data_IF_801175354438
#
_entry.id   IF_801175354438
#
_cell.length_a   1.000
_cell.length_b   1.000
_cell.length_c   1.000
_cell.angle_alpha   90.00
_cell.angle_beta   90.00
_cell.angle_gamma   90.00
#
_symmetry.space_group_name_H-M   'P 1'
#
loop_
_entity.id
_entity.type
_entity.pdbx_description
1 polymer ?
#
# COMPACT_ATOMS: atom_id res chain seq x y z
N UNK A 1 30.11 3.87 -23.39
CA UNK A 1 28.65 3.47 -24.91
C UNK A 1 27.60 5.19 -24.31
N UNK A 2 28.04 6.54 -24.95
CA UNK A 2 27.45 7.62 -24.56
C UNK A 2 25.50 7.39 -24.94
N UNK A 3 24.68 7.80 -24.19
CA UNK A 3 23.16 7.51 -24.98
C UNK A 3 22.86 9.30 -24.41
N UNK A 4 22.18 9.54 -25.50
CA UNK A 4 20.93 10.54 -25.35
C UNK A 4 19.99 10.70 -24.17
N UNK A 5 20.39 11.22 -22.87
CA UNK A 5 19.32 11.07 -21.74
C UNK A 5 17.64 11.67 -22.00
N UNK A 6 17.48 12.07 -22.99
CA UNK A 6 15.98 12.60 -23.98
C UNK A 6 15.24 11.62 -24.86
N UNK A 7 16.32 11.11 -25.72
CA UNK A 7 15.86 10.05 -26.82
C UNK A 7 16.75 8.32 -26.95
N UNK A 8 17.06 8.53 -25.84
CA UNK A 8 18.06 7.14 -25.44
C UNK A 8 18.75 6.37 -26.40
N UNK A 9 19.03 7.62 -27.62
CA UNK A 9 19.99 7.02 -29.39
C UNK A 9 21.65 6.80 -28.48
N UNK A 10 22.30 5.87 -29.28
CA UNK A 10 23.73 5.67 -28.95
C UNK A 10 24.00 6.84 -29.83
N UNK A 11 25.11 7.34 -29.03
CA UNK A 11 25.72 8.66 -29.83
C UNK A 11 27.17 7.98 -30.02
N UNK A 12 27.69 7.06 -29.45
CA UNK A 12 28.91 6.40 -30.54
C UNK A 12 28.66 5.93 -31.27
N UNK A 13 27.33 5.65 -32.40
CA UNK A 13 26.93 5.29 -33.36
C UNK A 13 27.52 6.12 -34.84
N UNK A 14 27.16 7.42 -34.07
CA UNK A 14 27.00 8.55 -35.18
C UNK A 14 28.37 8.87 -35.14
N UNK A 15 29.33 8.64 -35.82
CA UNK A 15 30.37 8.91 -36.42
C UNK A 15 30.61 10.07 -37.52
N UNK A 16 31.68 10.78 -37.83
CA UNK A 16 31.61 11.71 -38.48
C UNK A 16 31.96 11.87 -39.90
N UNK A 17 31.36 10.82 -40.34
CA UNK A 17 31.00 10.42 -42.13
C UNK A 17 30.18 11.03 -42.54
N UNK A 18 28.59 11.07 -41.65
CA UNK A 18 27.62 12.11 -42.63
C UNK A 18 27.62 14.12 -42.32
N UNK A 19 28.27 13.97 -43.68
CA UNK A 19 27.99 15.55 -43.74
C UNK A 19 26.60 16.37 -43.91
N UNK A 20 26.48 16.80 -42.19
CA UNK A 20 25.33 17.31 -42.48
C UNK A 20 26.25 19.03 -42.12
N UNK A 21 26.40 19.82 -43.12
CA UNK A 21 26.78 20.90 -42.54
C UNK A 21 26.19 21.80 -41.62
N UNK A 22 26.03 21.62 -40.61
CA UNK A 22 24.98 22.60 -39.55
C UNK A 22 24.60 22.44 -38.20
N UNK A 23 25.00 20.75 -37.56
CA UNK A 23 24.94 20.18 -36.63
C UNK A 23 25.89 20.99 -34.96
N UNK A 24 25.23 21.60 -34.35
CA UNK A 24 26.61 21.69 -33.81
C UNK A 24 27.09 20.53 -32.38
N UNK A 25 27.81 20.78 -31.62
CA UNK A 25 28.46 19.38 -30.72
C UNK A 25 27.18 19.41 -29.87
N UNK A 26 27.19 17.94 -29.15
CA UNK A 26 26.04 17.13 -28.17
C UNK A 26 26.12 17.97 -27.20
N UNK A 27 25.17 18.54 -25.93
CA UNK A 27 25.47 19.10 -24.97
C UNK A 27 25.32 18.05 -23.53
N UNK A 28 26.48 18.65 -22.70
CA UNK A 28 26.46 17.85 -21.87
C UNK A 28 25.82 19.07 -20.52
N UNK A 29 25.08 18.40 -19.71
CA UNK A 29 24.62 19.62 -18.86
C UNK A 29 25.28 19.32 -17.17
N UNK A 30 25.86 20.13 -16.93
CA UNK A 30 26.95 20.54 -15.94
C UNK A 30 26.11 19.94 -14.77
N UNK A 31 24.82 20.08 -14.21
CA UNK A 31 24.30 19.51 -12.71
C UNK A 31 24.61 17.95 -12.78
N UNK A 32 24.62 17.34 -13.61
CA UNK A 32 24.53 15.71 -14.02
C UNK A 32 24.92 14.71 -14.79
N UNK A 33 25.90 15.45 -15.68
CA UNK A 33 26.83 15.31 -16.82
C UNK A 33 26.10 14.24 -18.21
N UNK A 34 25.02 14.54 -17.78
CA UNK A 34 24.07 13.81 -18.90
C UNK A 34 24.19 14.19 -20.24
N UNK A 35 23.92 13.89 -21.42
CA UNK A 35 24.13 14.14 -22.79
C UNK A 35 23.13 14.36 -23.01
N UNK A 36 22.89 15.71 -24.25
CA UNK A 36 21.31 15.53 -25.05
C UNK A 36 22.13 15.92 -26.25
N UNK A 37 21.34 15.15 -27.00
CA UNK A 37 21.90 15.07 -28.78
C UNK A 37 21.18 16.18 -29.05
N UNK A 38 22.19 16.27 -30.36
CA UNK A 38 21.93 17.57 -31.30
C UNK A 38 20.27 17.84 -31.72
N UNK A 39 19.76 16.55 -31.77
CA UNK A 39 18.40 16.23 -32.56
C UNK A 39 17.45 16.50 -31.60
N UNK A 40 17.68 15.98 -30.11
CA UNK A 40 16.96 17.08 -29.22
C UNK A 40 16.66 17.93 -28.53
N UNK A 41 18.55 18.83 -29.06
CA UNK A 41 18.64 20.33 -28.52
C UNK A 41 17.75 20.84 -29.83
N UNK A 42 17.54 20.81 -31.03
CA UNK A 42 16.93 21.06 -31.97
C UNK A 42 15.58 21.40 -31.66
N UNK A 43 15.21 19.95 -31.71
CA UNK A 43 13.41 19.71 -31.47
C UNK A 43 13.24 20.77 -30.24
N UNK A 44 14.02 21.25 -29.13
CA UNK A 44 13.31 21.93 -28.24
C UNK A 44 14.52 23.23 -27.83
N UNK A 45 15.02 23.90 -28.15
CA UNK A 45 15.60 25.27 -27.72
C UNK A 45 16.08 25.24 -26.15
N UNK A 46 15.23 24.86 -25.07
CA UNK A 46 14.51 24.93 -23.82
C UNK A 46 16.12 24.18 -23.32
N UNK A 47 15.71 23.06 -24.06
CA UNK A 47 17.44 22.35 -23.85
C UNK A 47 18.81 22.91 -23.86
N UNK A 48 18.81 23.53 -24.47
CA UNK A 48 20.07 24.63 -24.62
C UNK A 48 20.62 25.07 -23.34
N UNK A 49 19.55 25.68 -22.44
CA UNK A 49 19.87 26.32 -20.92
C UNK A 49 19.59 25.50 -19.88
N UNK A 50 18.48 24.85 -20.16
CA UNK A 50 17.96 24.17 -19.20
C UNK A 50 18.45 22.72 -19.14
N UNK A 51 18.32 21.54 -17.93
CA UNK A 51 18.26 20.40 -17.52
C UNK A 51 16.77 19.95 -17.20
N UNK A 52 16.29 18.53 -18.27
CA UNK A 52 15.12 18.13 -17.91
C UNK A 52 15.08 17.18 -16.76
N UNK A 53 15.92 17.05 -16.44
CA UNK A 53 16.49 15.81 -15.31
C UNK A 53 16.34 16.57 -13.83
N UNK A 54 17.68 17.38 -13.85
CA UNK A 54 17.78 17.89 -12.70
C UNK A 54 16.96 19.27 -12.34
N UNK A 55 16.23 19.49 -13.38
CA UNK A 55 14.94 20.76 -13.63
C UNK A 55 15.90 21.93 -13.04
N UNK A 56 17.32 22.46 -13.35
CA UNK A 56 17.79 23.49 -13.20
C UNK A 56 18.06 24.52 -14.78
N UNK A 57 18.07 25.48 -14.47
CA UNK A 57 18.45 26.28 -15.86
C UNK A 57 20.18 26.82 -15.15
N UNK A 58 20.87 27.32 -15.78
CA UNK A 58 22.43 27.73 -16.33
C UNK A 58 21.94 29.04 -16.65
N UNK A 59 20.89 29.34 -16.96
CA UNK A 59 20.42 30.98 -17.51
C UNK A 59 20.86 31.69 -16.33
N UNK A 60 21.29 32.80 -15.94
CA UNK A 60 21.24 34.02 -15.05
C UNK A 60 19.95 34.46 -14.50
N UNK A 61 19.28 33.81 -13.72
CA UNK A 61 17.80 34.69 -13.40
C UNK A 61 17.92 35.02 -12.53
N UNK A 62 17.66 36.01 -12.05
CA UNK A 62 17.60 37.10 -10.67
C UNK A 62 17.01 36.42 -9.36
N UNK A 63 16.63 34.94 -9.40
CA UNK A 63 16.31 34.11 -8.09
C UNK A 63 17.74 33.34 -8.12
N UNK A 64 17.86 32.91 -6.81
CA UNK A 64 19.41 32.26 -6.54
C UNK A 64 19.36 30.76 -7.15
N UNK A 65 20.30 30.85 -7.44
CA UNK A 65 20.72 29.22 -8.38
C UNK A 65 20.44 28.00 -7.29
N UNK A 66 19.39 27.68 -8.31
CA UNK A 66 18.82 25.95 -7.41
C UNK A 66 17.60 25.91 -7.54
N UNK A 67 16.63 27.47 -7.56
CA UNK A 67 15.31 27.55 -7.12
C UNK A 67 14.94 27.17 -9.00
N UNK A 68 13.93 26.89 -9.22
CA UNK A 68 12.96 26.25 -10.49
C UNK A 68 12.26 27.82 -10.68
N UNK A 69 12.41 28.19 -12.01
CA UNK A 69 11.86 29.17 -12.91
C UNK A 69 10.54 28.08 -13.06
N UNK A 70 9.01 29.10 -12.39
CA UNK A 70 7.55 29.12 -12.60
C UNK A 70 8.00 28.78 -14.23
N UNK A 71 6.79 27.93 -14.82
CA UNK A 71 6.38 27.90 -16.27
C UNK A 71 5.70 30.14 -16.52
N UNK A 72 6.12 30.07 -17.38
CA UNK A 72 5.83 31.31 -18.09
C UNK A 72 4.35 31.24 -18.09
N UNK A 73 3.32 31.60 -17.03
CA UNK A 73 1.74 31.43 -17.01
C UNK A 73 1.77 33.04 -18.16
N UNK A 74 1.54 32.48 -19.53
CA UNK A 74 0.83 33.39 -19.89
C UNK A 74 -0.45 33.99 -19.34
N UNK A 75 -0.36 34.86 -18.89
CA UNK A 75 -1.60 35.61 -18.09
C UNK A 75 -2.07 36.37 -19.90
N UNK A 76 -3.39 35.32 -20.37
CA UNK A 76 -4.34 35.69 -21.20
C UNK A 76 -4.71 36.96 -21.48
N UNK A 77 -4.61 37.83 -22.12
CA UNK A 77 -5.17 39.53 -22.22
C UNK A 77 -6.40 39.43 -22.45
N UNK A 78 -7.03 39.76 -20.93
CA UNK A 78 -8.50 39.89 -20.65
C UNK A 78 -8.79 41.47 -21.28
N UNK A 79 -8.68 41.06 -23.20
CA UNK A 79 -9.56 42.72 -23.75
C UNK A 79 -10.76 42.66 -23.41
N UNK A 80 -11.03 43.80 -22.61
CA UNK A 80 -12.38 44.82 -23.06
C UNK A 80 -12.32 45.43 -21.51
N UNK A 81 -11.43 47.04 -21.52
CA UNK A 81 -11.50 47.99 -20.97
C UNK A 81 -12.91 48.85 -21.33
N UNK A 82 -14.07 49.09 -20.73
CA UNK A 82 -14.61 50.67 -21.10
C UNK A 82 -15.53 50.54 -19.75
N UNK A 83 -14.60 51.63 -19.18
CA UNK A 83 -15.29 52.64 -18.35
C UNK A 83 -16.47 52.11 -17.20
N UNK A 84 -16.34 52.07 -15.93
CA UNK A 84 -16.79 53.31 -15.01
C UNK A 84 -15.65 52.94 -13.83
N UNK A 85 -15.34 53.87 -13.18
CA UNK A 85 -14.98 53.76 -11.67
C UNK A 85 -16.35 54.18 -10.91
N UNK A 86 -16.30 53.29 -9.51
CA UNK A 86 -16.20 53.60 -8.53
C UNK A 86 -16.93 52.91 -7.28
N UNK A 87 -16.06 52.82 -6.59
CA UNK A 87 -16.53 51.84 -5.17
C UNK A 87 -16.92 50.52 -4.66
N UNK A 88 -16.50 49.33 -4.21
CA UNK A 88 -16.92 49.01 -3.32
C UNK A 88 -15.94 47.53 -3.18
N UNK A 89 -15.14 47.74 -2.04
CA UNK A 89 -14.53 46.31 -1.51
C UNK A 89 -14.72 44.96 -1.69
N UNK A 90 -14.13 43.81 -2.02
CA UNK A 90 -14.89 42.21 -1.90
C UNK A 90 -15.15 42.23 -0.30
N UNK A 91 -16.61 41.28 -0.70
CA UNK A 91 -17.54 40.92 0.66
C UNK A 91 -16.68 40.45 1.69
N UNK A 92 -17.07 40.24 2.89
CA UNK A 92 -15.96 39.64 3.81
C UNK A 92 -16.85 38.40 4.11
N UNK A 93 -16.02 36.72 3.98
CA UNK A 93 -16.36 35.96 4.34
C UNK A 93 -16.37 35.84 5.72
N UNK A 94 -17.86 35.55 5.82
CA UNK A 94 -18.37 34.92 7.35
C UNK A 94 -19.15 34.20 6.70
N UNK A 95 -19.08 32.74 7.04
CA UNK A 95 -20.12 31.48 7.04
C UNK A 95 -21.56 31.96 7.99
N UNK A 96 -22.39 31.95 6.91
CA UNK A 96 -23.93 32.04 7.22
C UNK A 96 -24.69 30.69 7.24
N UNK A 97 -24.78 30.03 7.96
CA UNK A 97 -25.81 29.12 8.15
C UNK A 97 -27.37 29.23 7.58
N UNK A 98 -27.33 28.34 5.93
CA UNK A 98 -28.91 28.78 6.10
C UNK A 98 -29.50 28.35 6.38
N UNK A 99 -30.31 28.57 7.50
CA UNK A 99 -31.86 28.43 7.91
C UNK A 99 -32.32 29.37 6.66
N UNK A 100 -33.89 28.07 5.96
CA UNK A 100 -34.80 28.49 5.44
C UNK A 100 -36.12 27.62 5.46
N UNK A 101 -37.06 28.11 6.19
CA UNK A 101 -38.15 27.60 6.10
C UNK A 101 -39.12 28.05 5.49
N UNK A 102 -39.86 27.73 4.59
CA UNK A 102 -40.83 28.33 4.67
C UNK A 102 -42.37 26.85 4.66
N UNK A 103 -42.80 27.26 6.01
CA UNK A 103 -44.29 26.48 6.33
C UNK A 103 -45.40 26.56 5.26
N UNK A 104 -46.75 26.12 4.90
CA UNK A 104 -47.28 25.31 5.55
C UNK A 104 -48.62 23.76 4.82
N UNK A 105 -48.55 23.02 5.13
CA UNK A 105 -49.52 21.96 5.45
C UNK A 105 -49.61 20.22 4.89
N UNK A 106 -49.67 19.46 5.06
CA UNK A 106 -50.45 18.96 6.20
C UNK A 106 -50.10 17.34 6.54
N UNK A 107 -50.56 17.38 7.49
CA UNK A 107 -50.57 15.66 8.63
C UNK A 107 -49.24 15.75 9.34
N UNK A 108 -49.36 15.39 10.52
CA UNK A 108 -48.87 14.50 11.86
C UNK A 108 -49.49 12.96 11.75
N UNK A 109 -48.78 12.05 12.01
CA UNK A 109 -48.96 12.41 13.34
C UNK A 109 -47.41 11.54 14.02
N UNK A 110 -46.74 11.95 15.27
CA UNK A 110 -45.93 11.04 16.12
C UNK A 110 -44.77 11.15 16.13
N UNK A 111 -43.95 11.97 16.55
CA UNK A 111 -42.67 11.55 17.03
C UNK A 111 -43.00 10.64 18.66
N UNK A 112 -42.08 9.89 18.98
CA UNK A 112 -41.00 9.74 20.20
C UNK A 112 -40.10 10.18 19.61
N UNK A 113 -39.67 11.42 20.63
CA UNK A 113 -38.10 11.64 21.08
C UNK A 113 -37.68 10.95 21.82
N UNK A 114 -37.05 9.48 21.86
CA UNK A 114 -36.13 9.59 22.80
C UNK A 114 -34.66 9.47 22.25
N UNK A 115 -33.56 9.96 22.79
CA UNK A 115 -32.61 9.59 22.39
C UNK A 115 -32.02 8.96 23.29
N UNK A 116 -31.80 7.43 23.12
CA UNK A 116 -31.39 6.89 23.59
C UNK A 116 -29.99 6.06 22.45
N UNK A 117 -28.77 6.52 23.01
CA UNK A 117 -27.72 6.40 22.18
C UNK A 117 -27.18 5.03 21.92
N UNK A 118 -28.01 4.35 21.53
CA UNK A 118 -28.47 2.76 20.83
C UNK A 118 -26.59 2.87 20.68
N UNK A 119 -25.96 2.06 20.86
CA UNK A 119 -24.39 1.58 20.52
C UNK A 119 -24.23 0.95 19.72
N UNK A 120 -24.15 2.00 18.44
CA UNK A 120 -24.41 1.62 17.02
C UNK A 120 -22.96 0.86 16.86
N UNK A 121 -22.92 -0.57 17.03
CA UNK A 121 -22.09 -1.70 17.28
C UNK A 121 -21.19 -1.48 15.90
N UNK A 122 -20.22 -1.45 15.48
CA UNK A 122 -19.30 -1.19 14.05
C UNK A 122 -19.27 -2.84 14.06
N UNK A 123 -19.36 -2.85 12.78
CA UNK A 123 -19.03 -3.92 11.66
C UNK A 123 -18.17 -4.44 11.10
N UNK A 124 -17.80 -5.71 11.57
CA UNK A 124 -16.85 -6.04 11.42
C UNK A 124 -16.95 -7.03 9.92
N UNK A 125 -16.29 -6.06 8.81
CA UNK A 125 -16.22 -6.77 6.95
C UNK A 125 -14.26 -7.69 7.38
N UNK A 126 -14.84 -8.73 6.54
CA UNK A 126 -13.38 -9.84 5.84
C UNK A 126 -13.18 -9.42 4.67
N UNK A 127 -12.03 -8.59 4.61
CA UNK A 127 -11.46 -8.24 3.77
C UNK A 127 -11.11 -9.31 2.64
N UNK A 128 -11.43 -9.33 1.16
CA UNK A 128 -10.56 -10.24 0.19
C UNK A 128 -9.79 -9.58 -0.54
N UNK A 129 -8.66 -9.40 -0.22
CA UNK A 129 -7.40 -8.72 -0.90
C UNK A 129 -7.45 -8.66 -2.82
N UNK A 130 -8.12 -9.51 -3.12
CA UNK A 130 -8.04 -9.33 -4.66
C UNK A 130 -9.24 -8.21 -5.13
N UNK A 131 -10.70 -8.08 -4.47
CA UNK A 131 -11.58 -7.32 -4.45
C UNK A 131 -11.31 -6.08 -3.81
N UNK A 132 -11.39 -6.11 -2.64
CA UNK A 132 -11.86 -4.57 -1.90
C UNK A 132 -10.41 -4.11 -1.28
N UNK A 133 -10.92 -2.72 -1.74
CA UNK A 133 -9.97 -1.65 -1.31
C UNK A 133 -10.51 -0.48 -1.07
N UNK A 134 -10.20 0.77 -0.12
CA UNK A 134 -10.84 1.48 0.33
C UNK A 134 -11.89 2.27 -0.57
N UNK A 135 -11.59 2.63 -1.29
CA UNK A 135 -12.49 2.94 -2.17
C UNK A 135 -13.87 2.26 -2.42
N UNK A 136 -13.70 0.42 -3.40
CA UNK A 136 -14.71 -0.03 -2.76
C UNK A 136 -15.54 -0.62 -1.73
N UNK A 137 -15.20 -0.54 -0.65
CA UNK A 137 -15.49 -0.73 0.80
C UNK A 137 -16.31 0.64 0.91
N UNK A 138 -15.87 1.68 0.33
CA UNK A 138 -16.62 3.09 0.83
C UNK A 138 -17.73 2.51 0.31
N UNK A 139 -17.50 3.01 -1.65
CA UNK A 139 -18.76 2.32 -2.28
C UNK A 139 -19.74 1.79 -1.72
N UNK A 140 -19.48 0.48 -1.53
CA UNK A 140 -20.45 -0.58 -0.63
C UNK A 140 -20.84 -0.42 0.59
N UNK A 141 -20.43 -0.10 1.36
CA UNK A 141 -21.24 0.68 2.91
C UNK A 141 -21.90 1.86 2.54
N UNK A 142 -21.34 2.86 2.00
CA UNK A 142 -21.68 4.45 2.36
C UNK A 142 -20.96 5.17 3.04
N UNK A 143 -19.72 4.78 3.03
CA UNK A 143 -19.02 5.26 4.21
C UNK A 143 -17.83 6.04 3.80
N UNK A 144 -17.64 7.27 4.00
CA UNK A 144 -16.37 7.75 3.41
C UNK A 144 -14.76 7.85 3.57
N UNK A 145 -14.31 7.00 2.90
CA UNK A 145 -12.77 6.93 2.74
C UNK A 145 -12.04 7.16 3.61
N UNK A 146 -11.80 9.06 3.80
CA UNK A 146 -11.22 9.50 5.09
C UNK A 146 -11.85 9.04 6.91
N UNK A 147 -13.20 8.56 6.39
CA UNK A 147 -13.32 8.23 7.77
C UNK A 147 -13.24 6.88 7.84
N UNK A 148 -13.29 5.89 7.10
CA UNK A 148 -12.78 4.44 6.98
C UNK A 148 -11.60 4.15 7.68
N UNK A 149 -10.49 5.07 6.83
CA UNK A 149 -9.21 4.99 6.87
C UNK A 149 -8.42 5.68 8.61
N UNK A 150 -9.70 6.66 9.63
CA UNK A 150 -9.69 7.32 10.29
C UNK A 150 -9.60 6.13 11.72
N UNK A 151 -10.93 5.54 11.35
CA UNK A 151 -11.70 4.69 12.39
C UNK A 151 -10.65 3.64 12.18
N UNK A 152 -9.95 2.98 11.65
CA UNK A 152 -9.15 1.51 11.40
C UNK A 152 -7.63 1.84 11.80
N UNK A 153 -7.26 3.38 11.78
CA UNK A 153 -5.94 3.64 11.96
C UNK A 153 -4.90 3.06 10.64
N UNK A 154 -5.48 3.53 9.26
CA UNK A 154 -5.18 3.08 8.24
C UNK A 154 -4.65 4.11 7.56
N UNK A 155 -2.98 4.60 7.31
CA UNK A 155 -2.66 6.08 6.30
C UNK A 155 -2.33 5.59 5.27
N UNK A 156 -2.21 4.34 4.70
CA UNK A 156 -2.15 4.43 3.07
C UNK A 156 -2.66 2.86 3.10
N UNK A 157 -3.02 2.82 1.10
CA UNK A 157 -4.11 2.08 0.87
C UNK A 157 -3.06 0.59 1.14
N UNK A 158 -2.07 0.04 1.11
CA UNK A 158 -0.68 -0.77 1.10
C UNK A 158 -1.19 -1.59 2.42
N UNK A 159 -1.41 -0.98 3.43
CA UNK A 159 -1.54 -1.40 4.96
C UNK A 159 -2.89 -2.18 4.95
N UNK A 160 -3.84 -2.40 3.69
CA UNK A 160 -5.25 -3.27 4.18
C UNK A 160 -4.56 -4.60 3.37
N UNK A 161 -3.48 -4.87 3.12
CA UNK A 161 -3.22 -6.06 2.66
C UNK A 161 -2.47 -7.20 3.42
N UNK A 162 -2.04 -6.31 4.93
CA UNK A 162 -1.86 -6.58 6.19
C UNK A 162 -2.87 -7.12 6.87
N UNK A 163 -4.10 -7.20 6.47
CA UNK A 163 -4.82 -7.31 7.68
C UNK A 163 -6.17 -8.14 6.93
N UNK A 164 -6.28 -8.83 7.68
CA UNK A 164 -8.02 -9.44 7.10
C UNK A 164 -9.16 -9.27 7.47
N UNK A 165 -9.15 -8.25 7.76
CA UNK A 165 -10.81 -7.65 8.92
C UNK A 165 -10.40 -6.37 9.22
N UNK A 166 -11.75 -5.67 8.55
CA UNK A 166 -11.56 -3.65 8.51
C UNK A 166 -13.18 -3.67 9.65
N UNK A 167 -12.95 -2.68 10.37
CA UNK A 167 -14.14 -1.83 10.91
C UNK A 167 -14.82 -0.90 10.49
N UNK A 168 -16.12 -1.26 10.16
CA UNK A 168 -17.22 -0.28 9.73
C UNK A 168 -17.97 0.28 10.53
N UNK A 169 -17.70 1.82 10.97
CA UNK A 169 -18.31 2.55 11.53
C UNK A 169 -20.16 2.43 11.43
N UNK A 170 -20.73 2.40 12.71
CA UNK A 170 -21.89 1.99 12.64
C UNK A 170 -23.01 3.62 12.55
N UNK A 171 -21.87 4.49 12.47
CA UNK A 171 -22.56 6.26 11.99
C UNK A 171 -23.35 6.17 11.05
N UNK A 172 -22.63 5.84 9.88
CA UNK A 172 -22.35 5.50 8.25
C UNK A 172 -23.68 4.56 7.99
N UNK A 173 -22.88 3.49 8.38
CA UNK A 173 -23.73 2.20 8.50
C UNK A 173 -24.32 1.40 9.27
N UNK A 174 -26.14 1.90 9.41
CA UNK A 174 -26.77 1.48 10.79
C UNK A 174 -27.64 0.09 9.82
N UNK A 175 -27.29 -0.59 8.72
CA UNK A 175 -27.36 -2.15 8.61
C UNK A 175 -27.24 -3.03 9.29
N UNK A 176 -26.26 -3.10 10.13
CA UNK A 176 -25.20 -3.86 11.14
C UNK A 176 -24.80 -5.06 10.49
N UNK A 177 -24.75 -5.23 9.38
CA UNK A 177 -25.20 -6.67 8.79
C UNK A 177 -23.51 -6.81 7.67
N UNK A 178 -22.95 -7.31 8.09
CA UNK A 178 -21.41 -7.77 7.43
C UNK A 178 -21.66 -8.37 6.03
N UNK A 179 -21.84 -7.23 5.09
CA UNK A 179 -22.12 -7.46 3.53
C UNK A 179 -20.17 -8.35 2.86
N UNK A 180 -19.81 -8.23 3.48
CA UNK A 180 -18.22 -9.78 3.45
C UNK A 180 -19.07 -10.66 2.77
N UNK A 181 -17.93 -11.24 1.55
CA UNK A 181 -17.87 -12.89 1.38
C UNK A 181 -17.71 -13.48 2.75
N UNK A 182 -17.76 -14.85 2.85
CA UNK A 182 -17.61 -15.48 3.84
C UNK A 182 -15.85 -15.87 3.24
N UNK A 183 -15.01 -16.19 4.23
CA UNK A 183 -13.36 -15.98 3.75
C UNK A 183 -13.05 -16.72 2.65
N UNK A 184 -12.78 -16.09 1.60
CA UNK A 184 -12.09 -16.96 0.36
C UNK A 184 -11.45 -17.96 0.45
N UNK A 185 -10.35 -18.23 1.52
CA UNK A 185 -10.44 -19.38 1.69
C UNK A 185 -10.86 -21.08 2.38
N UNK A 186 -12.31 -20.16 2.24
CA UNK A 186 -13.39 -21.52 3.31
C UNK A 186 -12.92 -21.66 4.48
N UNK A 187 -14.04 -21.83 5.27
CA UNK A 187 -14.12 -22.45 7.14
C UNK A 187 -13.03 -23.08 7.08
N UNK A 188 -12.71 -23.95 6.39
CA UNK A 188 -11.97 -25.35 6.56
C UNK A 188 -10.46 -24.87 6.53
N UNK A 189 -9.79 -24.19 5.60
CA UNK A 189 -8.68 -23.68 5.13
C UNK A 189 -7.89 -23.42 6.66
N UNK A 190 -8.77 -22.00 6.99
CA UNK A 190 -9.06 -21.63 8.15
C UNK A 190 -8.73 -22.57 9.43
N UNK A 191 -9.22 -23.47 9.54
CA UNK A 191 -9.67 -24.20 10.54
C UNK A 191 -8.18 -25.17 10.62
N UNK A 192 -8.13 -25.23 9.52
CA UNK A 192 -6.72 -26.22 9.07
C UNK A 192 -5.35 -25.78 9.70
N UNK A 193 -5.09 -24.12 9.29
CA UNK A 193 -3.93 -23.40 9.23
C UNK A 193 -4.05 -22.97 10.94
N UNK A 194 -5.77 -22.78 11.44
CA UNK A 194 -5.60 -22.80 13.08
C UNK A 194 -4.99 -24.02 13.72
N UNK A 195 -5.96 -25.37 13.15
CA UNK A 195 -4.91 -27.09 14.39
C UNK A 195 -3.51 -26.66 13.97
N UNK A 196 -3.39 -26.07 12.58
CA UNK A 196 -1.50 -26.38 13.18
C UNK A 196 -0.72 -25.51 13.50
N UNK A 197 -1.32 -23.77 13.91
CA UNK A 197 -0.85 -23.42 14.72
C UNK A 197 -0.85 -23.78 16.24
N UNK A 198 -1.86 -24.32 16.68
CA UNK A 198 -2.29 -25.33 17.60
C UNK A 198 -1.58 -26.17 18.01
N UNK A 199 -1.18 -27.01 17.14
CA UNK A 199 -0.13 -27.78 17.30
C UNK A 199 0.84 -27.90 17.82
N UNK A 200 1.73 -26.56 16.78
CA UNK A 200 2.88 -26.55 16.80
C UNK A 200 3.41 -25.26 18.16
N UNK A 201 2.28 -25.30 18.74
CA UNK A 201 2.03 -23.95 20.37
C UNK A 201 1.83 -25.45 21.36
N UNK A 202 1.68 -25.85 20.84
CA UNK A 202 1.11 -27.41 22.41
C UNK A 202 2.83 -28.17 22.71
N UNK A 203 2.70 -28.56 21.00
CA UNK A 203 4.10 -29.56 21.17
C UNK A 203 5.43 -28.81 21.20
N UNK A 204 5.22 -27.34 20.85
CA UNK A 204 6.63 -26.55 20.90
C UNK A 204 7.36 -27.04 19.41
N UNK A 205 6.70 -27.32 18.60
CA UNK A 205 7.61 -28.03 17.48
C UNK A 205 7.09 -26.60 16.69
N UNK A 206 8.75 -25.89 15.89
CA UNK A 206 9.19 -25.44 15.11
C UNK A 206 8.74 -25.20 13.65
N UNK A 207 8.70 -26.71 13.63
CA UNK A 207 9.10 -27.15 12.20
C UNK A 207 7.41 -27.33 11.45
N UNK A 208 7.04 -26.77 10.50
CA UNK A 208 5.58 -26.59 9.96
C UNK A 208 5.09 -27.88 9.15
N UNK A 209 6.55 -28.82 8.74
CA UNK A 209 6.33 -29.86 7.98
C UNK A 209 5.83 -30.87 9.18
N UNK A 210 6.59 -30.85 10.04
CA UNK A 210 6.16 -31.76 11.18
C UNK A 210 4.67 -32.20 11.58
N UNK A 211 4.29 -30.66 11.84
CA UNK A 211 3.11 -30.32 12.68
C UNK A 211 2.27 -30.81 11.36
N UNK A 212 2.14 -30.56 10.50
CA UNK A 212 1.51 -30.87 9.02
C UNK A 212 1.81 -32.53 8.52
N UNK A 213 2.25 -33.19 8.86
CA UNK A 213 2.70 -34.47 8.92
C UNK A 213 1.79 -35.46 9.68
N UNK A 214 1.78 -34.96 11.23
CA UNK A 214 0.75 -35.60 12.28
C UNK A 214 -0.13 -34.83 12.45
N UNK A 215 -0.90 -33.96 11.77
CA UNK A 215 -2.07 -33.77 11.41
C UNK A 215 -2.80 -34.16 10.60
N UNK A 216 -2.01 -34.62 8.93
CA UNK A 216 -2.27 -35.07 8.07
C UNK A 216 -2.60 -36.34 8.19
N UNK A 217 -1.98 -37.19 9.09
CA UNK A 217 -2.00 -38.37 9.66
C UNK A 217 -3.62 -38.84 10.36
N UNK A 218 -3.75 -37.64 11.10
CA UNK A 218 -4.94 -37.93 12.58
C UNK A 218 -6.15 -37.34 11.86
N UNK A 219 -5.76 -37.04 10.32
CA UNK A 219 -7.34 -36.29 9.25
C UNK A 219 -7.84 -35.22 10.04
N UNK A 220 -6.96 -34.27 10.73
CA UNK A 220 -6.82 -32.94 11.03
C UNK A 220 -7.76 -33.21 12.47
N UNK A 221 -7.28 -34.21 13.09
CA UNK A 221 -7.36 -34.52 14.62
C UNK A 221 -6.68 -33.87 15.37
N UNK A 222 -6.94 -32.51 16.14
CA UNK A 222 -5.65 -32.07 17.02
C UNK A 222 -5.20 -32.96 17.94
N UNK A 223 -6.57 -33.59 18.62
CA UNK A 223 -6.33 -34.30 20.05
C UNK A 223 -5.47 -35.71 20.02
N UNK A 224 -5.72 -36.10 18.95
CA UNK A 224 -4.96 -37.54 18.13
C UNK A 224 -3.52 -37.29 17.51
N UNK A 225 -3.51 -36.02 16.70
CA UNK A 225 -2.18 -35.44 16.13
C UNK A 225 -1.15 -35.31 17.54
N UNK A 226 -1.56 -34.93 18.90
CA UNK A 226 -0.87 -34.21 19.78
C UNK A 226 -0.65 -35.40 20.66
N UNK A 227 -1.32 -36.54 21.14
CA UNK A 227 -1.34 -37.56 21.50
C UNK A 227 -0.40 -38.29 20.64
N UNK A 228 -0.22 -38.52 19.21
CA UNK A 228 0.97 -39.26 18.86
C UNK A 228 2.17 -38.79 18.66
N UNK A 229 2.40 -37.25 18.88
CA UNK A 229 3.35 -36.97 18.79
C UNK A 229 4.18 -36.97 20.42
N UNK A 230 3.03 -36.91 21.10
CA UNK A 230 3.55 -37.10 22.83
C UNK A 230 4.54 -38.70 22.57
N UNK A 231 3.55 -39.79 22.65
CA UNK A 231 3.78 -41.14 22.20
C UNK A 231 5.64 -41.13 21.57
N UNK A 232 5.32 -40.92 20.68
CA UNK A 232 7.06 -40.64 19.92
C UNK A 232 7.84 -40.05 20.81
N UNK A 233 7.34 -38.91 21.39
CA UNK A 233 8.85 -38.17 22.16
C UNK A 233 8.65 -39.27 23.78
N UNK A 234 8.38 -39.71 23.88
CA UNK A 234 8.18 -40.51 25.08
C UNK A 234 9.13 -42.08 24.39
N UNK A 235 8.76 -42.68 23.00
CA UNK A 235 9.05 -43.64 22.59
C UNK A 235 10.83 -43.59 22.27
N UNK A 236 11.00 -42.20 21.91
CA UNK A 236 12.55 -41.99 21.66
C UNK A 236 13.25 -41.76 22.65
N UNK A 237 12.90 -41.00 23.97
CA UNK A 237 13.27 -40.96 25.06
C UNK A 237 13.35 -42.55 25.91
N UNK A 238 12.97 -43.24 25.64
CA UNK A 238 12.85 -45.05 25.94
C UNK A 238 13.97 -45.73 25.15
N UNK A 239 13.99 -45.67 24.03
CA UNK A 239 14.86 -46.25 22.73
C UNK A 239 16.26 -45.25 22.57
N UNK A 240 17.04 -44.58 23.35
CA UNK A 240 18.10 -44.65 22.73
C UNK A 240 18.49 -44.94 21.64
N UNK A 241 19.30 -44.51 20.50
CA UNK A 241 19.21 -44.72 19.34
C UNK A 241 20.86 -45.57 19.75
N UNK A 242 21.03 -46.49 19.67
CA UNK A 242 22.62 -47.15 20.06
C UNK A 242 23.81 -46.17 18.65
N UNK A 243 24.61 -45.03 19.02
CA UNK A 243 25.32 -44.68 18.45
C UNK A 243 26.25 -45.53 17.91
N UNK A 244 26.22 -46.22 16.92
CA UNK A 244 27.20 -46.97 16.24
C UNK A 244 28.17 -45.80 16.29
N UNK A 245 29.29 -46.13 16.57
CA UNK A 245 30.72 -45.71 16.74
C UNK A 245 30.78 -43.90 17.03
N UNK A 246 30.78 -43.27 17.92
CA UNK A 246 32.07 -42.56 18.24
C UNK A 246 32.60 -42.58 19.78
N UNK A 247 34.01 -42.89 20.25
CA UNK A 247 34.54 -43.19 21.12
C UNK A 247 34.40 -41.85 22.25
N UNK A 248 34.34 -42.18 23.83
CA UNK A 248 34.20 -40.57 24.21
C UNK A 248 35.64 -39.57 23.87
N UNK A 249 34.94 -38.32 24.06
CA UNK A 249 35.35 -36.99 25.17
C UNK A 249 34.17 -36.02 25.10
N UNK A 250 34.17 -35.68 26.09
CA UNK A 250 32.52 -34.98 26.75
C UNK A 250 33.69 -33.37 26.82
N UNK A 251 31.91 -32.64 26.65
CA UNK A 251 32.07 -31.15 27.03
C UNK A 251 31.86 -30.37 25.68
N UNK A 252 30.77 -30.34 25.63
CA UNK A 252 30.42 -28.76 25.08
C UNK A 252 28.50 -29.13 25.20
N UNK A 253 28.53 -27.50 25.89
CA UNK A 253 26.57 -27.39 26.06
C UNK A 253 25.99 -27.63 24.29
N UNK A 254 25.58 -29.04 24.11
CA UNK A 254 24.89 -28.07 22.65
C UNK A 254 23.33 -28.19 23.73
N UNK A 255 22.89 -27.42 22.62
CA UNK A 255 21.49 -26.99 22.54
C UNK A 255 20.37 -28.09 21.77
N UNK A 256 19.77 -28.86 22.10
CA UNK A 256 18.73 -29.90 21.27
C UNK A 256 18.47 -29.76 19.81
N UNK A 257 19.35 -29.37 18.82
CA UNK A 257 18.95 -29.33 17.68
C UNK A 257 18.27 -31.07 17.10
N UNK A 258 17.03 -30.91 16.81
CA UNK A 258 16.06 -31.49 17.22
C UNK A 258 16.74 -32.24 15.64
N UNK A 259 16.69 -33.64 15.36
CA UNK A 259 17.06 -34.52 14.47
C UNK A 259 16.61 -34.31 12.88
N UNK A 260 17.04 -33.61 11.80
CA UNK A 260 16.19 -33.81 10.54
C UNK A 260 16.53 -35.62 9.87
N UNK A 261 15.08 -36.21 10.28
CA UNK A 261 15.25 -36.84 8.98
C UNK A 261 15.60 -36.43 7.60
N UNK A 262 16.65 -37.41 6.65
CA UNK A 262 16.40 -37.14 5.35
C UNK A 262 15.02 -38.19 4.79
N UNK A 263 14.24 -37.53 3.83
CA UNK A 263 13.33 -37.70 3.42
C UNK A 263 13.03 -38.90 2.80
N UNK A 264 11.61 -39.82 2.12
CA UNK A 264 11.64 -40.22 1.35
C UNK A 264 10.13 -39.39 0.77
#
# INVERSE_FOLDING_TARGET
MEFCCTCTTDLSLTSPLQDDKGLGPHRRVECCDRIICVRCLQRNERFATYCPFCQVSIAPSPLPQRLRDPPAYTSVPSTTASTASTSIAPPPYTPLATNHVPSESDKSPTRPVDCEKAIAQDTLHFLDHNVDTIGSLSLRYGVPAPVLRRANNITSDHLLLGRQTILIPAEYYRAGISLSPRPVEGEEEELRKAKIRRFMTTCKVSDYDIALLYLEQSGYDLGAAVESYIEDDIWEGSHPKQKIGSKATAKGNVMSNRLRWPGL
#
